data_IF_577908591991
#
_entry.id   IF_577908591991
#
_cell.length_a   1.000
_cell.length_b   1.000
_cell.length_c   1.000
_cell.angle_alpha   90.00
_cell.angle_beta   90.00
_cell.angle_gamma   90.00
#
_symmetry.space_group_name_H-M   'P 1'
#
loop_
_entity.id
_entity.type
_entity.pdbx_description
1 polymer ?
#
# COMPACT_ATOMS: atom_id res chain seq x y z
N UNK A 1 -19.71 8.66 18.13
CA UNK A 1 -20.29 9.86 17.11
C UNK A 1 -20.89 8.49 15.87
N UNK A 2 -21.98 8.80 15.35
CA UNK A 2 -22.22 7.69 14.20
C UNK A 2 -21.91 8.08 12.81
N UNK A 3 -20.95 7.21 12.24
CA UNK A 3 -20.34 8.02 10.95
C UNK A 3 -21.12 7.49 9.97
N UNK A 4 -21.55 8.45 8.96
CA UNK A 4 -22.17 7.99 7.26
C UNK A 4 -21.16 7.80 6.67
N UNK A 5 -21.68 7.13 5.23
CA UNK A 5 -20.94 6.65 3.95
C UNK A 5 -19.88 8.18 3.67
N UNK A 6 -21.17 9.00 3.60
CA UNK A 6 -20.41 10.18 3.26
C UNK A 6 -19.64 11.15 3.97
N UNK A 7 -19.30 11.38 5.04
CA UNK A 7 -18.52 11.80 6.08
C UNK A 7 -17.43 10.78 6.25
N UNK A 8 -17.78 9.76 6.04
CA UNK A 8 -15.99 9.01 6.45
C UNK A 8 -15.26 9.23 4.84
N UNK A 9 -16.34 8.89 3.66
CA UNK A 9 -14.88 9.04 2.53
C UNK A 9 -14.67 11.02 2.56
N UNK A 10 -15.62 11.63 2.86
CA UNK A 10 -14.91 12.91 2.81
C UNK A 10 -13.94 13.27 4.13
N UNK A 11 -13.83 12.82 5.39
CA UNK A 11 -12.68 12.81 5.87
C UNK A 11 -11.80 11.96 5.66
N UNK A 12 -11.97 11.06 4.89
CA UNK A 12 -10.58 10.52 4.06
C UNK A 12 -10.01 10.98 3.53
N UNK A 13 -10.77 11.86 2.35
CA UNK A 13 -10.17 12.65 1.57
C UNK A 13 -9.22 13.86 2.22
N UNK A 14 -9.85 13.99 3.07
CA UNK A 14 -8.69 15.21 3.89
C UNK A 14 -7.36 14.70 4.79
N UNK A 15 -7.62 13.27 5.52
CA UNK A 15 -6.81 12.66 5.89
C UNK A 15 -5.61 11.65 4.83
N UNK A 16 -6.05 10.75 3.96
CA UNK A 16 -4.84 10.56 3.39
C UNK A 16 -4.78 11.65 2.07
N UNK A 17 -4.56 12.39 1.87
CA UNK A 17 -3.96 13.72 1.11
C UNK A 17 -2.59 12.68 0.21
N UNK A 18 -1.86 13.45 -0.73
CA UNK A 18 -0.88 13.30 -1.07
C UNK A 18 0.13 13.42 -0.48
N UNK A 19 0.59 13.74 0.55
CA UNK A 19 2.08 13.43 1.82
C UNK A 19 1.65 12.46 2.05
N UNK A 20 0.32 12.09 2.48
CA UNK A 20 0.55 10.49 3.29
C UNK A 20 0.80 9.44 2.15
N UNK A 21 0.00 9.51 1.16
CA UNK A 21 0.32 9.02 0.13
C UNK A 21 1.98 8.46 0.21
N UNK A 22 2.31 9.57 -0.24
CA UNK A 22 4.05 9.70 -0.59
C UNK A 22 5.16 9.10 0.26
N UNK A 23 4.66 9.19 1.68
CA UNK A 23 4.94 8.47 2.76
C UNK A 23 4.71 7.25 2.51
N UNK A 24 3.74 6.88 2.56
CA UNK A 24 3.52 5.45 2.73
C UNK A 24 4.30 4.56 1.93
N UNK A 25 4.06 4.80 0.29
CA UNK A 25 5.15 5.03 -0.95
C UNK A 25 6.36 4.90 -0.27
N UNK A 26 7.24 5.29 0.26
CA UNK A 26 8.03 5.72 0.45
C UNK A 26 8.40 4.38 1.63
N UNK A 27 8.00 4.49 2.78
CA UNK A 27 7.35 2.71 3.62
C UNK A 27 7.81 2.13 2.81
N UNK A 28 6.84 1.67 2.46
CA UNK A 28 6.43 0.68 1.32
C UNK A 28 7.69 0.22 0.31
N UNK A 29 8.41 1.26 -0.37
CA UNK A 29 9.63 0.97 -1.50
C UNK A 29 10.86 0.58 -0.30
N UNK A 30 11.20 0.75 0.79
CA UNK A 30 12.22 0.84 1.80
C UNK A 30 11.73 -0.69 2.49
N UNK A 31 10.85 -1.08 2.47
CA UNK A 31 10.44 -2.77 2.95
C UNK A 31 11.09 -3.43 2.05
N UNK A 32 10.50 -3.60 0.50
CA UNK A 32 10.66 -4.12 -0.48
C UNK A 32 12.55 -4.28 -1.20
N UNK A 33 13.08 -3.09 -1.33
CA UNK A 33 14.36 -2.22 -1.11
C UNK A 33 15.07 -3.49 0.03
N UNK A 34 14.86 -3.29 1.19
CA UNK A 34 15.05 -4.05 2.25
C UNK A 34 14.90 -5.68 1.82
N UNK A 35 14.06 -6.21 1.41
CA UNK A 35 13.83 -7.54 1.01
C UNK A 35 14.86 -7.77 0.31
N UNK A 36 15.02 -6.90 -1.10
CA UNK A 36 15.74 -7.53 -2.31
C UNK A 36 17.08 -7.61 -1.48
N UNK A 37 17.78 -6.37 -1.02
CA UNK A 37 19.05 -6.79 -0.94
C UNK A 37 19.10 -7.99 0.42
N UNK A 38 18.47 -8.12 1.47
CA UNK A 38 18.60 -8.94 2.07
C UNK A 38 18.46 -10.84 1.65
N UNK A 39 18.13 -10.78 0.33
CA UNK A 39 17.92 -12.10 -0.08
C UNK A 39 18.89 -12.07 -1.35
N UNK A 40 19.33 -10.75 -1.60
CA UNK A 40 20.73 -10.78 -2.31
C UNK A 40 22.02 -11.74 -1.51
N UNK A 41 22.17 -10.75 0.07
CA UNK A 41 23.26 -11.71 0.10
C UNK A 41 23.01 -12.85 0.79
N UNK A 42 21.83 -13.01 1.49
CA UNK A 42 21.57 -15.07 1.19
C UNK A 42 21.99 -15.53 0.16
N UNK A 43 21.70 -15.30 -0.69
CA UNK A 43 22.71 -15.78 -2.28
C UNK A 43 24.16 -15.49 -2.64
N UNK A 44 24.72 -14.85 -1.77
CA UNK A 44 26.00 -14.23 -2.07
C UNK A 44 26.25 -13.82 -3.04
N UNK A 45 25.37 -12.88 -3.85
CA UNK A 45 25.35 -12.01 -5.04
C UNK A 45 24.40 -10.37 -4.84
N UNK A 46 24.61 -10.25 -3.69
CA UNK A 46 24.40 -8.28 -3.73
C UNK A 46 25.42 -7.46 -4.45
N UNK A 47 25.91 -7.98 -5.58
CA UNK A 47 26.99 -7.24 -6.10
C UNK A 47 26.75 -7.10 -7.60
N UNK A 48 25.33 -8.23 -7.72
CA UNK A 48 24.80 -7.98 -8.74
C UNK A 48 24.01 -7.23 -9.51
N UNK A 49 23.44 -6.12 -8.27
CA UNK A 49 22.63 -5.30 -8.87
C UNK A 49 23.66 -4.05 -10.06
N UNK A 50 23.39 -4.09 -10.85
CA UNK A 50 24.10 -3.06 -11.71
C UNK A 50 23.71 -1.52 -11.33
N UNK A 51 24.73 -0.69 -11.13
CA UNK A 51 24.80 0.66 -10.76
C UNK A 51 23.56 1.52 -11.26
N UNK A 52 23.25 1.10 -12.68
CA UNK A 52 21.96 1.28 -13.50
C UNK A 52 20.44 1.26 -12.76
N UNK A 53 20.70 -0.46 -12.44
CA UNK A 53 19.77 -1.04 -11.37
C UNK A 53 19.57 0.30 -10.14
N UNK A 54 20.56 0.66 -9.36
CA UNK A 54 20.51 0.86 -8.34
C UNK A 54 20.02 2.37 -8.53
N UNK A 55 20.13 3.51 -9.90
CA UNK A 55 19.97 4.76 -9.50
C UNK A 55 18.53 4.56 -10.66
N UNK A 56 18.28 3.59 -11.09
CA UNK A 56 16.06 3.43 -11.16
C UNK A 56 15.74 3.48 -9.63
N UNK A 57 16.17 2.67 -8.81
CA UNK A 57 15.57 2.13 -8.08
C UNK A 57 15.76 3.72 -6.95
N UNK A 58 16.11 4.42 -6.71
CA UNK A 58 16.72 5.71 -6.25
C UNK A 58 15.38 6.72 -6.70
N UNK A 59 15.13 7.01 -8.02
CA UNK A 59 13.89 7.11 -9.02
C UNK A 59 12.78 6.95 -8.26
N UNK A 60 12.62 5.45 -8.14
CA UNK A 60 11.14 5.07 -7.26
C UNK A 60 10.83 5.42 -5.87
N UNK A 61 12.04 6.31 -5.21
CA UNK A 61 11.88 7.46 -4.06
C UNK A 61 10.89 8.66 -4.11
N UNK A 62 11.95 9.28 -5.88
CA UNK A 62 11.74 10.44 -5.79
C UNK A 62 10.38 10.68 -6.63
N UNK A 63 10.03 9.91 -7.21
CA UNK A 63 8.84 10.54 -8.26
C UNK A 63 7.74 9.93 -7.84
N UNK A 64 6.09 10.80 -7.49
CA UNK A 64 5.27 10.22 -7.40
C UNK A 64 4.23 9.26 -8.43
N UNK A 65 5.23 9.51 -9.81
CA UNK A 65 4.54 8.50 -10.91
C UNK A 65 5.15 7.61 -11.64
N UNK A 66 5.04 6.09 -11.36
CA UNK A 66 5.84 5.32 -11.80
C UNK A 66 4.54 4.54 -13.13
N UNK A 67 5.24 4.15 -14.38
CA UNK A 67 4.15 3.70 -15.39
C UNK A 67 4.77 1.85 -15.26
N UNK A 68 3.30 1.34 -15.95
CA UNK A 68 3.74 -0.27 -15.30
C UNK A 68 3.00 -0.65 -14.48
N UNK A 69 2.98 -2.13 -14.69
CA UNK A 69 1.96 -2.85 -13.71
C UNK A 69 2.78 -3.29 -12.52
N UNK A 70 3.10 -2.41 -11.10
CA UNK A 70 3.71 -2.37 -10.46
C UNK A 70 3.17 -2.19 -9.00
N UNK A 71 3.26 -2.30 -8.03
CA UNK A 71 2.61 -2.13 -6.35
C UNK A 71 2.98 -0.71 -5.98
N UNK A 72 3.32 0.23 -6.69
CA UNK A 72 2.56 1.67 -6.59
C UNK A 72 1.63 2.20 -7.04
N UNK A 73 1.19 1.83 -8.37
CA UNK A 73 0.34 1.60 -9.22
C UNK A 73 -1.26 0.92 -8.44
N UNK A 74 -0.82 -0.43 -7.78
CA UNK A 74 -2.09 -0.90 -7.15
C UNK A 74 -2.34 -0.13 -5.51
N UNK A 75 -0.87 0.66 -4.91
CA UNK A 75 -1.23 1.47 -3.64
C UNK A 75 -2.24 2.40 -4.53
N UNK A 76 -1.90 3.29 -5.22
CA UNK A 76 -2.55 4.19 -6.17
C UNK A 76 -4.06 4.07 -5.93
N UNK A 77 -4.26 3.13 -6.68
CA UNK A 77 -5.38 2.75 -6.73
C UNK A 77 -6.54 2.42 -5.62
N UNK A 78 -5.75 1.87 -4.38
CA UNK A 78 -6.18 1.26 -3.38
C UNK A 78 -6.59 2.30 -2.40
N UNK A 79 -5.98 3.82 -2.57
CA UNK A 79 -5.91 4.82 -2.02
C UNK A 79 -6.67 5.35 -2.75
N UNK A 80 -7.46 5.26 -3.80
CA UNK A 80 -8.39 5.86 -4.89
C UNK A 80 -9.46 5.95 -4.27
N UNK A 81 -9.65 4.54 -4.31
CA UNK A 81 -10.96 3.53 -3.82
C UNK A 81 -10.88 4.27 -2.16
N UNK A 82 -10.18 4.49 -1.00
CA UNK A 82 -10.29 4.98 0.00
C UNK A 82 -10.92 6.19 0.43
N UNK A 83 -10.18 6.96 -0.68
CA UNK A 83 -10.67 8.29 -0.78
C UNK A 83 -12.09 8.47 -0.98
N UNK A 84 -12.85 7.50 -2.01
CA UNK A 84 -14.27 7.57 -2.47
C UNK A 84 -14.24 8.63 -4.14
N UNK A 85 -12.80 8.38 -4.68
CA UNK A 85 -12.52 8.62 -5.95
C UNK A 85 -12.57 7.95 -6.85
N UNK A 86 -12.69 6.64 -6.66
CA UNK A 86 -12.98 5.24 -7.86
C UNK A 86 -13.44 4.36 -6.66
N UNK A 87 -14.36 4.25 -8.38
CA UNK A 87 -15.96 2.54 -7.79
C UNK A 87 -14.96 1.60 -7.88
N UNK A 88 -15.50 0.91 -6.74
CA UNK A 88 -14.86 -0.72 -6.34
C UNK A 88 -15.20 -1.17 -7.66
N UNK A 89 -14.30 -1.98 -8.68
CA UNK A 89 -14.55 -3.04 -9.56
C UNK A 89 -13.99 -4.06 -9.24
N UNK A 90 -14.75 -5.17 -8.61
CA UNK A 90 -14.35 -6.40 -7.61
C UNK A 90 -13.48 -7.12 -8.48
N UNK A 91 -13.46 -7.36 -9.70
CA UNK A 91 -11.95 -8.34 -10.31
C UNK A 91 -11.00 -7.50 -10.33
N UNK A 92 -10.79 -6.10 -10.63
CA UNK A 92 -9.31 -5.31 -10.59
C UNK A 92 -9.60 -4.89 -9.16
N UNK A 93 -10.19 -4.66 -8.57
CA UNK A 93 -9.78 -4.20 -6.65
C UNK A 93 -9.09 -5.70 -6.47
N UNK A 94 -9.38 -6.97 -6.60
CA UNK A 94 -9.12 -8.30 -6.28
C UNK A 94 -7.48 -8.37 -6.62
N UNK A 95 -7.29 -7.84 -7.57
CA UNK A 95 -5.91 -7.87 -8.66
C UNK A 95 -4.84 -6.73 -7.98
N UNK A 96 -5.18 -5.86 -7.73
CA UNK A 96 -4.53 -4.72 -7.19
C UNK A 96 -4.23 -5.46 -5.32
N UNK A 97 -5.10 -5.94 -4.56
CA UNK A 97 -5.06 -6.28 -3.51
C UNK A 97 -4.32 -7.36 -3.34
N UNK A 98 -4.13 -8.28 -4.65
CA UNK A 98 -3.43 -9.86 -4.04
C UNK A 98 -2.37 -9.07 -4.39
N UNK A 99 -1.59 -8.59 -5.56
CA UNK A 99 -0.42 -7.71 -5.88
C UNK A 99 0.37 -7.05 -4.37
N UNK A 100 -0.45 -6.41 -3.70
CA UNK A 100 0.45 -6.08 -2.56
C UNK A 100 0.40 -6.88 -1.63
N UNK A 101 -0.50 -7.59 -1.63
CA UNK A 101 -0.27 -8.89 -0.05
C UNK A 101 1.15 -9.75 -0.68
N UNK A 102 0.83 -10.33 -1.98
CA UNK A 102 2.19 -11.33 -2.09
C UNK A 102 3.47 -10.71 -2.49
N UNK A 103 3.32 -8.83 -2.72
CA UNK A 103 4.81 -8.72 -3.08
C UNK A 103 5.31 -7.82 -1.39
N UNK A 104 4.42 -7.85 -0.34
CA UNK A 104 4.74 -7.15 1.03
C UNK A 104 4.86 -8.51 2.05
N UNK A 105 3.98 -9.84 2.13
CA UNK A 105 3.95 -10.56 3.52
C UNK A 105 3.77 -11.98 2.06
N UNK A 106 3.80 -12.39 1.58
CA UNK A 106 4.04 -13.77 0.93
C UNK A 106 5.54 -14.33 1.30
N UNK A 107 5.93 -14.86 1.67
CA UNK A 107 7.46 -15.64 1.57
C UNK A 107 7.22 -16.50 0.51
N UNK A 108 8.84 -16.72 0.12
CA UNK A 108 8.96 -17.73 -1.19
C UNK A 108 9.02 -19.11 -0.63
N UNK A 109 8.42 -19.47 0.18
CA UNK A 109 8.34 -20.94 0.92
C UNK A 109 6.52 -20.97 1.00
N UNK A 110 5.95 -20.04 1.06
CA UNK A 110 4.26 -20.49 1.25
C UNK A 110 3.71 -19.89 -0.15
N UNK A 111 2.63 -20.99 0.27
CA UNK A 111 0.93 -20.41 -1.00
C UNK A 111 0.62 -18.77 -0.70
N UNK A 112 0.35 -18.42 0.25
CA UNK A 112 -0.64 -17.39 0.63
C UNK A 112 0.35 -16.33 1.54
N UNK A 113 -0.17 -15.14 1.68
CA UNK A 113 0.65 -14.26 2.36
C UNK A 113 0.45 -14.13 3.77
N UNK A 114 0.94 -14.32 4.62
CA UNK A 114 1.09 -13.43 5.77
C UNK A 114 0.85 -12.13 6.63
N UNK A 115 -0.15 -11.71 6.53
CA UNK A 115 -0.19 -10.40 6.70
C UNK A 115 -0.35 -9.97 8.39
N UNK A 116 0.32 -9.44 9.04
CA UNK A 116 0.99 -8.73 10.29
C UNK A 116 -0.57 -8.24 10.83
N UNK A 117 -0.40 -7.96 12.15
CA UNK A 117 -1.71 -7.21 12.42
C UNK A 117 -1.56 -5.37 12.34
N UNK A 118 -0.28 -5.27 12.79
CA UNK A 118 -0.03 -3.99 12.44
C UNK A 118 -0.08 -3.21 10.94
N UNK A 119 -0.01 -3.98 10.40
CA UNK A 119 -0.47 -3.60 8.87
C UNK A 119 -1.72 -2.91 8.82
N UNK A 120 -2.71 -3.32 9.30
CA UNK A 120 -4.05 -2.96 8.75
C UNK A 120 -4.35 -1.55 9.95
N UNK A 121 -3.56 -0.92 10.36
CA UNK A 121 -2.99 0.32 10.98
C UNK A 121 -2.07 1.18 10.28
N UNK A 122 -1.86 0.86 9.23
CA UNK A 122 -1.06 1.61 8.52
C UNK A 122 -1.74 2.51 7.14
N UNK A 123 -1.53 3.60 6.96
CA UNK A 123 -2.63 4.29 5.87
C UNK A 123 -3.03 3.26 4.09
N UNK A 124 -1.95 2.10 3.86
CA UNK A 124 -1.97 0.85 2.74
C UNK A 124 -3.16 0.09 3.47
N UNK A 125 -3.18 -0.18 4.86
CA UNK A 125 -3.59 -1.43 5.41
C UNK A 125 -4.98 -0.84 5.47
N UNK A 126 -5.36 0.52 5.85
CA UNK A 126 -6.61 0.81 5.89
C UNK A 126 -7.50 1.09 4.52
N UNK A 127 -6.38 1.22 3.42
CA UNK A 127 -6.95 1.54 2.23
C UNK A 127 -7.69 0.00 1.85
N UNK A 128 -6.93 -1.10 2.48
CA UNK A 128 -6.94 -2.50 1.57
C UNK A 128 -8.44 -2.81 2.57
N UNK A 129 -8.97 -2.73 3.58
CA UNK A 129 -9.62 -2.91 4.38
C UNK A 129 -11.00 -2.08 3.58
N UNK A 130 -10.58 -0.69 3.70
CA UNK A 130 -12.30 -0.48 2.54
C UNK A 130 -12.21 -1.12 1.40
N UNK A 131 -11.30 -1.77 0.55
CA UNK A 131 -11.33 -2.19 -0.88
C UNK A 131 -11.69 -3.24 -0.62
N UNK A 132 -11.87 -4.29 0.44
CA UNK A 132 -12.15 -5.30 0.33
C UNK A 132 -13.79 -5.52 1.35
N UNK A 133 -13.47 -4.67 2.07
CA UNK A 133 -14.76 -4.83 2.84
C UNK A 133 -16.02 -3.62 3.37
N UNK A 134 -15.53 -2.29 2.33
CA UNK A 134 -16.63 -0.89 2.39
C UNK A 134 -15.53 -0.25 3.28
N UNK A 135 -16.11 1.14 3.11
CA UNK A 135 -15.50 2.06 4.07
C UNK A 135 -16.14 2.13 5.73
N UNK A 136 -17.08 1.54 5.83
CA UNK A 136 -18.14 0.69 6.88
C UNK A 136 -16.85 -0.34 7.98
N UNK A 137 -16.17 -0.83 7.36
CA UNK A 137 -15.10 -1.46 8.07
C UNK A 137 -14.47 -0.86 8.88
N UNK A 138 -14.00 0.76 8.42
CA UNK A 138 -13.10 1.28 8.63
C UNK A 138 -13.22 2.37 10.19
N UNK A 139 -14.93 2.83 10.32
CA UNK A 139 -16.01 3.31 11.26
C UNK A 139 -15.00 3.49 12.35
N UNK A 140 -14.46 2.57 13.39
CA UNK A 140 -13.76 2.61 14.90
C UNK A 140 -12.62 3.29 14.56
N UNK A 141 -11.63 3.17 13.59
CA UNK A 141 -10.17 3.85 13.35
C UNK A 141 -10.77 5.53 12.76
N UNK A 142 -11.59 5.96 12.00
CA UNK A 142 -11.96 7.24 12.10
C UNK A 142 -12.25 7.66 13.14
N UNK A 143 -13.07 7.21 14.13
CA UNK A 143 -13.36 7.85 15.38
C UNK A 143 -12.14 8.11 15.97
N UNK A 144 -11.09 7.17 15.69
CA UNK A 144 -9.80 7.55 16.94
C UNK A 144 -9.21 8.41 16.11
N UNK A 145 -8.49 8.40 14.96
CA UNK A 145 -8.03 9.44 13.68
C UNK A 145 -8.67 10.99 14.02
N UNK A 146 -9.67 11.25 14.28
CA UNK A 146 -10.29 12.43 14.88
C UNK A 146 -10.53 12.81 16.06
N UNK A 147 -10.09 12.20 17.56
CA UNK A 147 -10.08 12.54 18.33
C UNK A 147 -8.04 12.65 18.87
N UNK A 148 -7.65 12.28 18.00
CA UNK A 148 -6.39 12.30 17.93
C UNK A 148 -5.47 13.38 17.33
#
# INVERSE_FOLDING_TARGET
MEWTREEAFDFLKEVYDDQVMQQEKRRVFKMLHRQLYERLDDLAINQAISEKAERQLYLFKEFTFMPGDNIFQSMRYLFLIARGEMEVERQVTRKHLQRVYQSLFQPAALKNPVIPESFWETPLGIACRIAENGVEAVYPLLTEMKES
#
